data_IF_884091402028
#
_entry.id   IF_884091402028
#
_cell.length_a   1.000
_cell.length_b   1.000
_cell.length_c   1.000
_cell.angle_alpha   90.00
_cell.angle_beta   90.00
_cell.angle_gamma   90.00
#
_symmetry.space_group_name_H-M   'P 1'
#
loop_
_entity.id
_entity.type
_entity.pdbx_description
1 polymer ?
#
# COMPACT_ATOMS: atom_id res chain seq x y z
N UNK A 1 2.66 2.34 -4.93
CA UNK A 1 2.38 1.56 -3.83
C UNK A 1 0.76 1.03 -5.25
N UNK A 2 0.21 0.04 -4.33
CA UNK A 2 -0.92 -0.28 -5.24
C UNK A 2 -1.88 -1.08 -4.28
N UNK A 3 -3.72 -0.87 -4.45
CA UNK A 3 -4.57 -1.50 -3.99
C UNK A 3 -5.40 -2.41 -4.60
N UNK A 4 -5.91 -3.41 -3.97
CA UNK A 4 -7.05 -4.16 -4.94
C UNK A 4 -8.12 -4.69 -3.93
N UNK A 5 -9.12 -5.19 -4.21
CA UNK A 5 -10.32 -5.91 -3.47
C UNK A 5 -10.22 -7.39 -4.06
N UNK A 6 -10.73 -8.21 -3.41
CA UNK A 6 -11.22 -9.30 -3.78
C UNK A 6 -12.78 -9.76 -4.00
N UNK A 7 -13.59 -10.32 -4.71
CA UNK A 7 -15.04 -10.76 -4.87
C UNK A 7 -14.97 -12.59 -4.40
N UNK A 8 -15.79 -12.36 -3.53
CA UNK A 8 -16.02 -13.63 -2.79
C UNK A 8 -17.04 -13.80 -4.23
N UNK A 9 -16.77 -15.15 -4.86
CA UNK A 9 -17.71 -15.77 -6.26
C UNK A 9 -17.39 -17.52 -5.89
N UNK A 10 -18.42 -18.08 -6.77
CA UNK A 10 -18.49 -19.74 -7.25
C UNK A 10 -16.94 -19.82 -7.85
N UNK A 11 -16.79 -18.67 -8.62
CA UNK A 11 -15.30 -19.27 -9.48
C UNK A 11 -14.01 -19.19 -8.76
N UNK A 12 -13.18 -19.99 -9.57
CA UNK A 12 -12.06 -20.19 -8.42
C UNK A 12 -11.13 -19.29 -9.04
N UNK A 13 -9.91 -18.82 -7.81
CA UNK A 13 -9.18 -17.94 -7.31
C UNK A 13 -9.04 -16.38 -6.69
N UNK A 14 -8.25 -16.17 -6.28
CA UNK A 14 -8.58 -14.69 -5.68
C UNK A 14 -7.57 -13.62 -6.84
N UNK A 15 -8.70 -12.96 -7.78
CA UNK A 15 -8.39 -12.15 -8.64
C UNK A 15 -8.04 -10.78 -7.45
N UNK A 16 -7.65 -10.28 -8.26
CA UNK A 16 -6.91 -8.73 -7.97
C UNK A 16 -7.83 -7.82 -8.75
N UNK A 17 -8.97 -7.23 -8.05
CA UNK A 17 -10.07 -6.50 -8.49
C UNK A 17 -9.61 -5.06 -8.02
N UNK A 18 -9.66 -3.71 -9.16
CA UNK A 18 -9.48 -2.84 -8.93
C UNK A 18 -10.76 -1.82 -8.13
N UNK A 19 -10.41 -1.06 -7.27
CA UNK A 19 -10.68 -0.81 -5.68
C UNK A 19 -12.01 0.50 -6.86
N UNK A 20 -11.42 1.41 -7.81
CA UNK A 20 -11.98 2.38 -8.25
C UNK A 20 -13.09 1.72 -8.88
N UNK A 21 -12.87 0.94 -9.63
CA UNK A 21 -13.46 0.32 -10.85
C UNK A 21 -14.26 -1.17 -10.59
N UNK A 22 -14.88 -1.54 -9.61
CA UNK A 22 -15.01 -2.82 -8.76
C UNK A 22 -15.44 -4.16 -9.79
N UNK A 23 -15.98 -3.93 -11.31
CA UNK A 23 -15.95 -4.42 -12.34
C UNK A 23 -14.90 -4.93 -12.79
N UNK A 24 -13.51 -4.41 -12.94
CA UNK A 24 -12.18 -4.44 -13.77
C UNK A 24 -11.45 -5.11 -12.95
N UNK A 25 -10.56 -5.99 -13.50
CA UNK A 25 -9.57 -6.44 -13.26
C UNK A 25 -8.43 -5.77 -12.86
N UNK A 26 -7.43 -5.87 -11.77
CA UNK A 26 -6.31 -5.01 -11.87
C UNK A 26 -6.41 -4.32 -10.20
N UNK A 27 -5.06 -3.47 -9.88
CA UNK A 27 -4.95 -2.92 -8.99
C UNK A 27 -4.86 -1.48 -9.38
N UNK A 28 -5.44 -0.70 -8.30
CA UNK A 28 -5.15 0.60 -8.45
C UNK A 28 -4.01 1.46 -8.04
N UNK A 29 -3.30 2.43 -8.69
CA UNK A 29 -2.11 2.93 -8.22
C UNK A 29 -2.67 3.46 -6.83
N UNK A 30 -1.90 3.64 -5.88
CA UNK A 30 -1.76 4.82 -5.03
C UNK A 30 -1.16 5.73 -4.61
N UNK A 31 -0.93 7.30 -4.60
CA UNK A 31 0.00 8.07 -4.66
C UNK A 31 0.44 8.24 -3.27
N UNK A 32 1.50 8.36 -3.21
CA UNK A 32 2.59 8.86 -2.38
C UNK A 32 3.21 9.63 -2.81
N UNK A 33 2.80 10.71 -1.27
CA UNK A 33 3.13 11.87 -1.53
C UNK A 33 4.20 12.67 -1.15
N UNK A 34 4.87 12.45 -0.36
CA UNK A 34 6.10 12.26 0.47
C UNK A 34 6.22 10.59 1.09
N UNK A 35 8.20 11.11 1.07
CA UNK A 35 8.80 9.86 2.04
C UNK A 35 9.56 10.48 2.72
N UNK A 36 9.68 10.16 4.68
CA UNK A 36 10.71 10.96 5.20
C UNK A 36 11.02 9.91 5.88
N UNK A 37 12.48 10.28 6.47
CA UNK A 37 13.18 9.27 7.63
C UNK A 37 12.92 10.24 8.82
N UNK A 38 12.48 9.44 10.02
CA UNK A 38 12.34 9.99 11.11
C UNK A 38 13.43 10.36 12.39
N UNK A 39 13.55 10.90 12.96
CA UNK A 39 15.04 10.94 13.85
C UNK A 39 15.28 9.81 14.50
N UNK A 40 14.94 9.10 14.62
CA UNK A 40 15.25 7.47 14.97
C UNK A 40 16.28 7.00 13.91
N UNK A 41 16.19 7.21 12.89
CA UNK A 41 17.25 6.77 11.81
C UNK A 41 16.54 5.43 11.30
N UNK A 42 15.59 4.85 11.50
CA UNK A 42 15.19 3.33 11.60
C UNK A 42 13.61 3.06 10.95
N UNK A 43 12.64 4.68 11.12
CA UNK A 43 11.55 5.21 10.74
C UNK A 43 11.25 5.78 9.22
N UNK A 44 10.57 5.25 8.68
CA UNK A 44 9.96 6.18 7.17
C UNK A 44 8.83 6.78 7.71
N UNK A 45 8.27 8.09 7.17
CA UNK A 45 6.96 8.02 7.24
C UNK A 45 6.38 8.67 5.97
N UNK A 46 5.20 7.89 5.56
CA UNK A 46 4.66 8.09 4.21
C UNK A 46 3.43 9.09 4.07
N UNK A 47 3.32 10.33 3.42
CA UNK A 47 2.36 11.25 3.28
C UNK A 47 1.86 10.54 2.12
N UNK A 48 0.62 9.44 2.60
CA UNK A 48 -0.24 8.89 1.15
C UNK A 48 -1.20 9.80 1.20
N UNK A 49 -1.79 9.95 -0.44
CA UNK A 49 -3.27 10.06 -0.91
C UNK A 49 -4.12 9.52 0.16
N UNK A 50 -5.80 10.35 -0.20
CA UNK A 50 -6.82 9.48 0.95
C UNK A 50 -6.77 8.13 0.41
N UNK A 51 -6.87 7.61 2.01
CA UNK A 51 -6.61 6.07 2.02
C UNK A 51 -8.33 5.25 1.70
N UNK A 52 -8.31 4.27 2.06
CA UNK A 52 -10.04 4.30 1.90
C UNK A 52 -10.10 2.70 2.46
N UNK A 53 -10.96 1.66 3.00
CA UNK A 53 -11.00 0.49 3.60
C UNK A 53 -10.92 -0.51 1.98
N UNK A 54 -9.34 -1.74 2.15
CA UNK A 54 -9.16 -2.03 1.19
C UNK A 54 -9.17 -3.30 1.58
N UNK A 55 -9.44 -4.82 1.36
CA UNK A 55 -8.88 -6.02 1.10
C UNK A 55 -7.50 -6.27 1.12
N UNK A 56 -6.54 -5.62 -0.13
CA UNK A 56 -4.91 -5.55 0.54
C UNK A 56 -4.70 -4.32 -0.58
N UNK A 57 -3.18 -3.95 0.17
CA UNK A 57 -2.80 -2.71 -0.67
C UNK A 57 -0.96 -3.05 -0.60
N UNK A 58 -0.31 -2.93 -1.58
CA UNK A 58 1.13 -2.81 -1.24
C UNK A 58 1.90 -1.74 -1.51
N UNK A 59 3.04 -1.99 -0.83
CA UNK A 59 3.92 -0.86 -1.18
C UNK A 59 5.56 -1.57 -1.22
N UNK A 60 6.05 -1.06 -2.28
CA UNK A 60 6.96 -1.62 -2.74
C UNK A 60 8.04 -0.51 -1.89
N UNK A 61 9.26 -0.97 -1.45
CA UNK A 61 10.41 0.14 -0.79
C UNK A 61 11.50 -0.49 -1.35
N UNK A 62 12.29 0.10 -1.52
CA UNK A 62 13.74 0.11 -1.89
C UNK A 62 14.90 1.43 -1.01
N UNK A 63 15.76 0.71 -0.20
CA UNK A 63 16.39 1.64 0.83
C UNK A 63 17.60 1.30 0.91
N UNK A 64 19.16 2.67 1.33
CA UNK A 64 19.83 2.52 1.70
C UNK A 64 20.01 2.41 2.91
N UNK A 65 20.54 1.20 3.68
CA UNK A 65 21.52 1.18 5.01
C UNK A 65 22.37 1.90 5.76
N UNK A 66 22.36 2.48 6.48
CA UNK A 66 23.49 3.02 7.07
C UNK A 66 24.54 2.48 7.18
N UNK A 67 24.64 0.86 6.93
CA UNK A 67 26.10 0.67 6.49
C UNK A 67 26.40 0.35 4.66
N UNK A 68 25.95 1.26 4.11
CA UNK A 68 25.63 1.03 2.39
C UNK A 68 25.43 0.14 1.93
N UNK A 69 24.45 -0.81 2.31
CA UNK A 69 23.47 -2.28 1.78
C UNK A 69 22.09 -1.82 1.75
N UNK A 70 21.84 -2.36 0.43
CA UNK A 70 19.90 -1.91 -0.03
C UNK A 70 19.32 -2.84 0.87
N UNK A 71 18.33 -2.36 1.35
CA UNK A 71 16.92 -3.00 1.93
C UNK A 71 16.03 -2.71 0.92
N UNK A 72 15.25 -3.64 0.23
CA UNK A 72 14.08 -3.66 -0.67
C UNK A 72 13.06 -4.71 -0.22
N UNK A 73 12.16 -4.38 -0.65
CA UNK A 73 10.67 -5.34 0.02
C UNK A 73 9.35 -4.96 -0.75
N UNK A 74 8.36 -5.76 -0.30
CA UNK A 74 7.07 -4.99 -0.29
C UNK A 74 6.36 -5.50 0.94
N UNK A 75 6.11 -4.20 1.36
CA UNK A 75 5.14 -4.41 2.61
C UNK A 75 3.68 -4.55 2.08
N UNK A 76 2.91 -5.68 2.62
CA UNK A 76 1.49 -5.89 2.29
C UNK A 76 0.13 -5.87 3.45
N UNK A 77 -0.66 -4.96 3.20
CA UNK A 77 -1.39 -4.77 4.12
C UNK A 77 -2.58 -4.50 4.24
N UNK A 78 -3.80 -5.07 4.92
CA UNK A 78 -5.11 -4.75 4.77
C UNK A 78 -5.60 -3.21 5.60
N UNK A 79 -6.71 -2.66 4.85
CA UNK A 79 -7.34 -1.57 5.35
C UNK A 79 -8.91 -1.59 5.89
N UNK A 80 -8.70 -2.18 7.23
CA UNK A 80 -10.36 -2.07 7.32
C UNK A 80 -11.18 -1.22 7.74
N UNK A 81 -10.25 0.08 8.39
CA UNK A 81 -10.96 1.64 8.78
C UNK A 81 -10.13 2.62 8.40
N UNK A 82 -10.07 3.87 8.23
CA UNK A 82 -9.42 4.88 7.80
C UNK A 82 -9.40 5.59 9.54
N UNK A 83 -8.29 6.37 9.41
CA UNK A 83 -7.86 7.04 10.59
C UNK A 83 -7.99 8.47 10.30
N UNK A 84 -8.08 9.26 11.10
CA UNK A 84 -7.96 10.82 11.31
C UNK A 84 -7.11 11.56 10.11
N UNK A 85 -7.32 12.47 9.03
CA UNK A 85 -6.31 12.55 8.88
C UNK A 85 -5.27 13.37 9.35
N UNK A 86 -3.95 12.89 9.49
CA UNK A 86 -2.88 13.64 10.15
C UNK A 86 -2.56 14.99 9.37
N UNK A 87 -2.34 15.85 10.33
CA UNK A 87 -2.31 17.43 9.66
C UNK A 87 -0.65 17.25 9.17
#
# INVERSE_FOLDING_TARGET
>A
AEQWNYRWTSAYGSKDWSVKNPKMNGRDPVIIKSARMLPDGRSVFLKIAKVQPVNSMAIKYNLDTSAGKIFKGTFHITINKEGSALE
#
